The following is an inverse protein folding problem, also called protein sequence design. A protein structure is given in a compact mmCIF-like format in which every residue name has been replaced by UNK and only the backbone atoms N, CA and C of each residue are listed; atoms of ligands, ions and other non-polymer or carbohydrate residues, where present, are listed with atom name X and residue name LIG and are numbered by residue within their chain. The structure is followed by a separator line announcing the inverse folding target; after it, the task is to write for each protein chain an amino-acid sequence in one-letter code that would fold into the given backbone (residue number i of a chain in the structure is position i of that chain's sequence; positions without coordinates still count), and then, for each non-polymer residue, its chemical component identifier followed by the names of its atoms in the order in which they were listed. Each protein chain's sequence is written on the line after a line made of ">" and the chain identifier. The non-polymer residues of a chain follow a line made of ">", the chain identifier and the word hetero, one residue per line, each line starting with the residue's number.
data_IF_763610549713
#
_entry.id   IF_763610549713
#
_cell.length_a   1.000
_cell.length_b   1.000
_cell.length_c   1.000
_cell.angle_alpha   90.00
_cell.angle_beta   90.00
_cell.angle_gamma   90.00
#
_symmetry.space_group_name_H-M   'P 1'
#
loop_
_entity.id
_entity.type
_entity.pdbx_description
1 polymer ?
#
# COMPACT_ATOMS: atom_id res chain seq x y z
N UNK A 1 -15.76 -8.24 -1.61
CA UNK A 1 -15.00 -8.66 -0.30
C UNK A 1 -15.87 -8.64 0.90
N UNK A 2 -15.81 -9.19 1.86
CA UNK A 2 -16.68 -8.91 3.52
C UNK A 2 -15.70 -7.96 4.26
N UNK A 3 -16.21 -6.72 4.31
CA UNK A 3 -15.89 -5.59 5.02
C UNK A 3 -16.02 -6.12 6.55
N UNK A 4 -15.02 -5.70 7.58
CA UNK A 4 -15.46 -5.96 9.00
C UNK A 4 -15.14 -4.63 9.45
N UNK A 5 -15.83 -4.44 10.34
CA UNK A 5 -16.12 -3.33 11.13
C UNK A 5 -14.62 -2.85 11.98
N UNK A 6 -14.08 -1.95 11.82
CA UNK A 6 -13.11 -1.33 12.59
C UNK A 6 -13.66 -0.68 13.82
N UNK A 7 -13.40 -0.81 14.82
CA UNK A 7 -13.99 -0.32 16.45
C UNK A 7 -12.83 0.42 17.31
N UNK A 8 -11.50 0.97 16.60
CA UNK A 8 -10.63 1.36 17.35
C UNK A 8 -10.21 3.21 18.03
N UNK A 9 -9.91 3.07 18.96
CA UNK A 9 -10.14 4.14 19.59
C UNK A 9 -8.63 4.91 18.31
N UNK A 10 -8.93 6.23 18.41
CA UNK A 10 -7.65 7.21 17.92
C UNK A 10 -7.96 8.66 18.18
N UNK A 11 -7.01 9.16 18.02
CA UNK A 11 -7.03 11.01 18.28
C UNK A 11 -7.64 11.84 17.74
N UNK A 12 -8.49 12.21 18.74
CA UNK A 12 -9.36 12.92 18.18
C UNK A 12 -8.95 14.06 16.93
N UNK A 13 -7.93 15.11 17.07
CA UNK A 13 -7.29 15.72 16.47
C UNK A 13 -6.62 15.37 14.80
N UNK A 14 -6.20 14.01 15.32
CA UNK A 14 -5.85 12.95 13.85
C UNK A 14 -7.15 12.85 13.09
N UNK A 15 -8.40 12.39 14.05
CA UNK A 15 -9.66 12.66 12.95
C UNK A 15 -9.89 13.33 12.32
N UNK A 16 -9.87 14.54 12.99
CA UNK A 16 -10.32 15.53 12.67
C UNK A 16 -9.36 15.97 10.72
N UNK A 17 -8.38 16.11 11.14
CA UNK A 17 -7.63 16.48 10.08
C UNK A 17 -7.75 15.55 8.86
N UNK A 18 -7.93 14.35 8.99
CA UNK A 18 -7.99 12.94 8.19
C UNK A 18 -9.55 12.91 7.40
N UNK A 19 -10.43 13.66 8.31
CA UNK A 19 -11.77 13.52 7.83
C UNK A 19 -11.56 14.81 6.76
N UNK A 20 -11.19 15.59 7.04
CA UNK A 20 -10.99 16.68 6.58
C UNK A 20 -10.20 16.58 4.61
N UNK A 21 -9.23 15.79 4.68
CA UNK A 21 -8.44 14.81 3.65
C UNK A 21 -9.36 14.63 2.75
N UNK A 22 -9.93 13.68 3.00
CA UNK A 22 -11.20 12.89 2.89
C UNK A 22 -12.56 13.38 2.00
N UNK A 23 -12.35 14.78 2.78
CA UNK A 23 -13.37 16.11 2.05
C UNK A 23 -13.20 16.44 0.94
N UNK A 24 -11.37 16.88 1.05
CA UNK A 24 -10.55 17.70 0.39
C UNK A 24 -11.00 16.69 -0.73
N UNK A 25 -10.50 15.30 -1.55
CA UNK A 25 -10.48 14.27 -2.12
C UNK A 25 -12.10 13.71 -2.60
N UNK A 26 -12.78 14.14 -2.03
CA UNK A 26 -14.01 13.78 -2.36
C UNK A 26 -14.48 12.30 -2.32
N UNK A 27 -13.50 11.79 -1.36
CA UNK A 27 -13.90 10.06 -1.16
C UNK A 27 -14.25 9.58 -0.18
N UNK A 28 -14.93 8.76 0.29
CA UNK A 28 -15.15 7.94 1.56
C UNK A 28 -14.01 7.59 2.24
N UNK A 29 -14.35 7.91 3.59
CA UNK A 29 -13.02 8.59 4.74
C UNK A 29 -12.45 6.76 4.76
N UNK A 30 -13.37 5.53 4.57
CA UNK A 30 -13.05 4.01 4.43
C UNK A 30 -11.73 4.02 3.60
N UNK A 31 -11.87 4.49 2.17
CA UNK A 31 -11.16 4.27 1.52
C UNK A 31 -9.70 5.08 1.39
N UNK A 32 -9.50 6.24 1.59
CA UNK A 32 -8.94 6.86 2.37
C UNK A 32 -7.55 6.13 3.67
N UNK A 33 -8.64 5.17 4.68
CA UNK A 33 -8.16 4.52 5.58
C UNK A 33 -7.33 3.24 4.72
N UNK A 34 -8.00 2.59 4.04
CA UNK A 34 -7.73 1.51 3.96
C UNK A 34 -6.25 1.95 2.80
N UNK A 35 -6.08 3.08 2.14
CA UNK A 35 -4.90 3.28 0.56
C UNK A 35 -3.99 3.76 2.17
N UNK A 36 -4.09 3.91 3.06
CA UNK A 36 -3.35 4.97 4.09
C UNK A 36 -2.51 4.18 4.61
N UNK A 37 -3.23 2.41 5.16
CA UNK A 37 -3.12 1.26 5.49
C UNK A 37 -2.19 0.41 3.98
N UNK A 38 -2.24 0.52 3.15
CA UNK A 38 -1.39 -0.06 2.10
C UNK A 38 0.05 0.65 1.97
N UNK A 39 -0.49 1.65 2.10
CA UNK A 39 0.88 2.68 2.04
C UNK A 39 1.90 2.71 3.45
N UNK A 40 1.58 2.04 4.18
CA UNK A 40 2.48 2.20 5.81
C UNK A 40 2.79 0.75 5.48
N UNK A 41 1.73 -0.29 5.10
CA UNK A 41 2.50 -1.95 4.70
C UNK A 41 3.71 -1.70 4.08
N UNK A 42 3.63 -0.93 2.95
CA UNK A 42 4.73 -1.12 1.56
C UNK A 42 5.64 -0.37 2.70
N UNK A 43 5.57 0.60 2.94
CA UNK A 43 6.98 1.13 3.62
C UNK A 43 7.46 0.30 4.71
N UNK A 44 7.56 -0.69 5.22
CA UNK A 44 7.40 -1.58 5.83
C UNK A 44 7.82 -3.00 5.06
N UNK A 45 7.53 -2.96 4.12
CA UNK A 45 8.08 -4.30 3.46
C UNK A 45 6.87 -5.20 3.43
N UNK A 46 5.62 -5.17 4.25
CA UNK A 46 4.72 -6.09 3.99
C UNK A 46 3.83 -6.06 2.81
N UNK A 47 3.79 -7.41 2.17
CA UNK A 47 3.22 -7.77 0.89
C UNK A 47 1.20 -7.80 1.34
N UNK A 48 0.67 -7.06 0.98
CA UNK A 48 -0.68 -7.42 1.11
C UNK A 48 -0.98 -8.06 0.38
N UNK A 49 -1.75 -9.20 0.60
CA UNK A 49 -2.78 -10.46 -0.55
C UNK A 49 -4.15 -10.32 -0.08
N UNK A 50 -4.96 -9.62 -0.96
CA UNK A 50 -6.34 -10.06 -0.79
C UNK A 50 -6.76 -11.40 -0.53
N UNK A 51 -7.07 -11.96 0.76
CA UNK A 51 -7.61 -13.16 0.78
C UNK A 51 -9.18 -13.15 -0.65
N UNK A 52 -8.75 -14.38 -1.25
CA UNK A 52 -9.59 -14.77 -2.41
C UNK A 52 -8.95 -14.51 -3.74
N UNK A 53 -7.69 -14.25 -3.66
CA UNK A 53 -6.67 -14.20 -4.87
C UNK A 53 -6.96 -15.53 -5.49
N UNK A 54 -7.41 -16.87 -5.02
CA UNK A 54 -7.27 -18.29 -5.50
C UNK A 54 -7.49 -18.60 -6.54
N UNK A 55 -6.81 -18.58 -8.00
CA UNK A 55 -7.24 -18.40 -9.22
C UNK A 55 -7.04 -17.86 -10.10
N UNK A 56 -6.22 -16.58 -9.76
CA UNK A 56 -5.42 -15.66 -11.04
C UNK A 56 -4.26 -16.05 -10.98
N UNK A 57 -3.52 -16.89 -11.94
CA UNK A 57 -2.13 -16.67 -12.38
C UNK A 57 -1.59 -15.20 -11.97
N UNK A 58 -0.23 -15.20 -11.24
CA UNK A 58 0.62 -14.32 -11.43
C UNK A 58 1.66 -14.09 -12.82
N UNK A 59 1.07 -13.23 -13.69
CA UNK A 59 1.87 -13.12 -15.18
C UNK A 59 1.92 -11.54 -14.81
N UNK A 60 1.59 -10.75 -14.16
CA UNK A 60 2.58 -9.28 -13.92
C UNK A 60 3.27 -8.87 -12.88
N UNK A 61 4.21 -10.65 -12.89
CA UNK A 61 5.47 -9.71 -12.03
C UNK A 61 6.21 -8.44 -12.92
N UNK A 62 5.82 -7.56 -12.68
CA UNK A 62 6.88 -6.22 -13.48
C UNK A 62 8.41 -6.24 -13.14
N UNK A 63 9.36 -6.57 -13.41
CA UNK A 63 10.46 -6.64 -13.24
C UNK A 63 10.95 -5.21 -13.09
N UNK A 64 11.33 -5.09 -11.81
CA UNK A 64 12.47 -3.97 -11.42
C UNK A 64 13.69 -3.21 -11.81
N UNK A 65 13.47 -3.42 -12.86
CA UNK A 65 14.71 -3.23 -13.58
C UNK A 65 15.65 -1.59 -12.93
N UNK A 66 16.78 -1.71 -11.75
CA UNK A 66 17.10 -0.98 -11.37
C UNK A 66 18.98 -0.97 -10.96
N UNK A 67 18.99 -0.51 -11.89
CA UNK A 67 20.87 -0.41 -12.04
C UNK A 67 21.27 -0.65 -10.71
N UNK A 68 22.63 -1.55 -10.76
CA UNK A 68 23.70 -1.51 -10.08
C UNK A 68 24.58 -1.58 -11.08
N UNK A 69 25.41 -0.66 -11.40
CA UNK A 69 26.92 -1.04 -12.57
C UNK A 69 27.98 -1.30 -11.75
N UNK A 70 28.68 -1.77 -12.90
CA UNK A 70 30.23 -1.19 -13.07
C UNK A 70 31.13 -2.07 -11.10
N UNK A 71 32.05 -2.72 -11.86
CA UNK A 71 33.00 -3.26 -12.84
C UNK A 71 33.88 -5.08 -12.48
N UNK A 72 34.02 -5.27 -13.20
CA UNK A 72 35.49 -6.27 -13.95
C UNK A 72 35.78 -6.50 -15.19
N UNK A 73 36.64 -5.51 -15.53
CA UNK A 73 37.62 -5.56 -16.57
C UNK A 73 38.81 -6.54 -16.41
N UNK A 74 38.67 -7.59 -17.76
CA UNK A 74 39.53 -8.54 -17.50
C UNK A 74 40.58 -7.76 -18.61
N UNK A 75 41.87 -7.54 -18.15
CA UNK A 75 42.74 -8.00 -19.33
C UNK A 75 44.12 -7.92 -19.16
N UNK A 76 44.54 -8.85 -19.45
CA UNK A 76 46.46 -9.28 -19.87
C UNK A 76 46.86 -9.77 -18.64
#
# INVERSE_FOLDING_TARGET
>A
MKKKMLSTQVRNDLLKEFKKLAIDLERPINDVLEEAMLDLLDKYGVEFHPAGTEGQSPEHAIPRNGQKGKRKAALR
#
